data_IF_512916456046
#
_entry.id   IF_512916456046
#
_cell.length_a   1.000
_cell.length_b   1.000
_cell.length_c   1.000
_cell.angle_alpha   90.00
_cell.angle_beta   90.00
_cell.angle_gamma   90.00
#
_symmetry.space_group_name_H-M   'P 1'
#
loop_
_entity.id
_entity.type
_entity.pdbx_description
1 polymer ?
#
# COMPACT_ATOMS: atom_id res chain seq x y z
N UNK A 1 -10.16 -24.92 9.72
CA UNK A 1 -9.21 -24.05 9.12
C UNK A 1 -9.00 -24.91 7.57
N UNK A 2 -7.55 -25.00 7.31
CA UNK A 2 -6.93 -25.38 6.13
C UNK A 2 -8.17 -25.79 4.99
N UNK A 3 -8.64 -27.16 5.38
CA UNK A 3 -9.69 -27.41 4.53
C UNK A 3 -10.63 -26.25 3.59
N UNK A 4 -11.24 -25.97 5.01
CA UNK A 4 -12.42 -25.25 4.54
C UNK A 4 -11.77 -23.49 3.68
N UNK A 5 -10.35 -22.93 4.20
CA UNK A 5 -9.75 -22.00 3.40
C UNK A 5 -9.21 -22.80 1.58
N UNK A 6 -8.80 -23.66 1.66
CA UNK A 6 -8.37 -24.38 0.62
C UNK A 6 -9.90 -24.03 -0.22
N UNK A 7 -10.95 -25.41 -0.28
CA UNK A 7 -11.84 -24.66 -0.75
C UNK A 7 -12.75 -23.36 -1.16
N UNK A 8 -12.31 -22.26 -0.37
CA UNK A 8 -12.68 -21.07 -0.36
C UNK A 8 -11.83 -20.07 -1.39
N UNK A 9 -10.41 -20.52 -1.19
CA UNK A 9 -9.33 -20.02 -2.41
C UNK A 9 -9.51 -20.72 -4.03
N UNK A 10 -9.68 -22.56 -4.05
CA UNK A 10 -10.15 -22.44 -5.08
C UNK A 10 -11.32 -22.55 -5.94
N UNK A 11 -12.37 -21.98 -4.95
CA UNK A 11 -13.74 -21.42 -5.72
C UNK A 11 -13.48 -20.21 -6.11
N UNK A 12 -12.36 -19.45 -5.64
CA UNK A 12 -12.37 -17.70 -5.66
C UNK A 12 -10.84 -17.89 -6.92
N UNK A 13 -9.94 -18.43 -7.44
CA UNK A 13 -8.84 -18.38 -8.06
C UNK A 13 -9.40 -18.59 -9.40
N UNK A 14 -10.08 -19.36 -10.28
CA UNK A 14 -10.67 -19.81 -11.48
C UNK A 14 -11.36 -17.99 -11.84
N UNK A 15 -11.97 -16.88 -11.04
CA UNK A 15 -12.29 -15.91 -11.63
C UNK A 15 -11.09 -14.56 -11.41
N UNK A 16 -10.50 -14.97 -9.98
CA UNK A 16 -9.13 -14.12 -10.26
C UNK A 16 -8.21 -14.13 -11.01
N UNK A 17 -8.05 -15.13 -11.63
CA UNK A 17 -7.54 -15.83 -12.58
C UNK A 17 -7.83 -14.94 -14.19
N UNK A 18 -8.88 -15.11 -14.15
CA UNK A 18 -9.88 -14.73 -15.33
C UNK A 18 -9.78 -13.46 -15.49
N UNK A 19 -9.73 -12.43 -14.43
CA UNK A 19 -9.52 -11.10 -14.44
C UNK A 19 -8.25 -10.37 -14.60
N UNK A 20 -7.14 -11.47 -14.23
CA UNK A 20 -5.59 -10.93 -14.23
C UNK A 20 -5.18 -11.19 -15.67
N UNK A 21 -5.85 -12.42 -16.37
CA UNK A 21 -5.90 -12.95 -17.80
C UNK A 21 -6.24 -11.80 -18.65
N UNK A 22 -7.41 -11.66 -18.63
CA UNK A 22 -8.42 -10.06 -18.98
C UNK A 22 -7.88 -9.35 -19.21
N UNK A 23 -7.19 -8.14 -18.05
CA UNK A 23 -6.60 -7.08 -17.72
C UNK A 23 -5.02 -6.63 -18.25
N UNK A 24 -4.45 -8.06 -17.64
CA UNK A 24 -3.22 -7.71 -17.76
C UNK A 24 -2.27 -8.24 -18.67
N UNK A 25 -3.10 -9.78 -19.17
CA UNK A 25 -2.31 -10.51 -20.67
C UNK A 25 -1.76 -11.57 -19.48
N UNK A 26 -1.80 -11.98 -17.79
CA UNK A 26 -1.16 -12.59 -17.11
C UNK A 26 -1.11 -14.07 -17.55
N UNK A 27 -0.55 -14.93 -17.77
CA UNK A 27 -1.00 -16.28 -17.73
C UNK A 27 -0.83 -17.06 -16.39
N UNK A 28 -1.72 -16.66 -15.32
CA UNK A 28 -2.02 -17.17 -13.66
C UNK A 28 -2.37 -18.63 -13.67
N UNK A 29 -1.29 -19.54 -13.58
CA UNK A 29 -2.07 -21.11 -13.46
C UNK A 29 -3.27 -20.82 -12.11
N UNK A 30 -4.24 -21.43 -13.47
CA UNK A 30 -5.63 -21.29 -12.63
C UNK A 30 -5.93 -23.01 -11.32
N UNK A 31 -5.02 -23.23 -11.05
CA UNK A 31 -4.82 -25.09 -10.67
C UNK A 31 -4.24 -24.32 -9.23
N UNK A 32 -4.64 -24.48 -7.45
CA UNK A 32 -4.03 -24.37 -6.70
C UNK A 32 -3.16 -25.37 -6.35
N UNK A 33 -1.71 -24.99 -5.85
CA UNK A 33 -0.95 -26.20 -5.89
C UNK A 33 -0.93 -26.29 -4.43
N UNK A 34 -1.55 -27.07 -3.37
CA UNK A 34 -1.70 -27.39 -1.96
C UNK A 34 0.10 -27.84 -1.66
N UNK A 35 0.48 -27.32 -1.57
CA UNK A 35 2.06 -27.42 -0.82
C UNK A 35 1.83 -28.57 0.56
N UNK A 36 2.13 -29.37 0.81
CA UNK A 36 1.75 -30.13 1.95
C UNK A 36 2.85 -29.26 2.85
N UNK A 37 4.23 -28.65 3.02
CA UNK A 37 5.06 -28.54 3.42
C UNK A 37 4.81 -27.18 4.15
N UNK A 38 3.91 -26.48 3.40
CA UNK A 38 3.12 -25.46 4.15
C UNK A 38 2.04 -25.40 5.26
N UNK A 39 1.22 -26.38 4.79
CA UNK A 39 0.44 -26.76 5.42
C UNK A 39 0.48 -27.72 6.85
N UNK A 40 1.72 -28.24 6.92
CA UNK A 40 2.37 -28.64 7.90
C UNK A 40 2.85 -27.96 9.18
N UNK A 41 3.56 -27.18 8.52
CA UNK A 41 4.34 -25.82 9.24
C UNK A 41 3.51 -25.02 9.82
N UNK A 42 1.95 -24.67 8.82
CA UNK A 42 1.05 -23.48 9.23
C UNK A 42 0.76 -24.80 10.63
N UNK A 43 0.13 -26.60 10.80
CA UNK A 43 -0.08 -26.88 11.69
C UNK A 43 0.43 -27.02 12.74
N UNK A 44 2.11 -27.20 12.52
CA UNK A 44 3.18 -27.26 13.68
C UNK A 44 3.06 -26.16 14.39
N UNK A 45 3.26 -24.48 14.00
CA UNK A 45 3.25 -23.75 14.31
C UNK A 45 1.70 -23.35 15.88
N UNK A 46 0.47 -23.63 14.96
CA UNK A 46 -0.45 -23.76 15.86
C UNK A 46 -0.50 -24.67 17.12
N UNK A 47 0.07 -26.11 17.10
CA UNK A 47 0.23 -26.78 17.95
C UNK A 47 1.26 -26.36 19.09
N UNK A 48 2.21 -25.81 18.45
CA UNK A 48 3.74 -25.68 19.51
C UNK A 48 2.67 -24.74 19.90
N UNK A 49 2.39 -23.38 19.90
CA UNK A 49 1.62 -22.14 19.90
C UNK A 49 0.57 -22.69 21.16
N UNK A 50 0.12 -23.47 20.93
CA UNK A 50 -1.66 -24.06 21.90
C UNK A 50 -0.68 -25.17 23.30
N UNK A 51 0.34 -26.30 22.81
CA UNK A 51 1.46 -26.37 23.94
C UNK A 51 2.32 -25.61 24.47
N UNK A 52 2.54 -24.30 24.36
CA UNK A 52 3.16 -23.34 24.88
C UNK A 52 2.01 -22.77 25.87
N UNK A 53 1.09 -22.81 25.30
CA UNK A 53 0.02 -21.91 26.15
C UNK A 53 -0.41 -22.94 27.36
N UNK A 54 -0.96 -23.75 26.84
CA UNK A 54 -1.57 -24.89 27.80
C UNK A 54 -0.22 -24.99 28.78
N UNK A 55 0.93 -25.29 28.73
CA UNK A 55 1.99 -25.41 29.26
C UNK A 55 2.57 -24.98 30.31
N UNK A 56 2.09 -23.04 30.28
CA UNK A 56 2.35 -21.98 30.66
C UNK A 56 1.02 -22.22 31.86
N UNK A 57 -0.04 -22.54 30.99
CA UNK A 57 -1.11 -22.53 32.63
C UNK A 57 -1.10 -23.65 34.15
N UNK A 58 -0.63 -25.57 33.01
CA UNK A 58 0.26 -25.99 33.86
C UNK A 58 1.14 -25.87 34.73
N UNK A 59 1.75 -25.07 34.05
CA UNK A 59 3.16 -24.49 35.02
C UNK A 59 2.53 -23.72 36.17
N UNK A 60 1.98 -22.82 36.23
CA UNK A 60 1.27 -22.18 36.71
C UNK A 60 0.36 -22.64 38.29
N UNK A 61 -0.17 -23.62 37.55
CA UNK A 61 -1.26 -24.20 38.46
C UNK A 61 -0.32 -25.20 39.55
N UNK A 62 0.70 -25.55 38.89
CA UNK A 62 1.91 -26.40 39.60
C UNK A 62 2.61 -25.84 40.43
N UNK A 63 3.06 -24.34 40.21
CA UNK A 63 3.70 -23.92 41.31
C UNK A 63 2.63 -23.14 42.42
N UNK A 64 1.37 -23.26 42.05
CA UNK A 64 0.22 -22.64 43.60
C UNK A 64 0.41 -23.27 44.72
N UNK A 65 1.03 -22.59 45.80
CA UNK A 65 0.82 -23.49 46.92
C UNK A 65 -0.47 -24.26 47.18
N UNK A 66 -0.80 -25.24 48.09
CA UNK A 66 -1.87 -25.79 48.40
C UNK A 66 -2.98 -25.04 48.90
N UNK A 67 -2.50 -24.31 50.09
CA UNK A 67 -3.70 -23.58 50.98
C UNK A 67 -4.24 -22.54 50.17
N UNK A 68 -2.99 -22.16 49.41
CA UNK A 68 -3.57 -20.49 48.58
C UNK A 68 -4.61 -20.95 47.30
N UNK A 69 -4.58 -22.31 47.06
CA UNK A 69 -5.93 -22.57 46.21
C UNK A 69 -7.43 -22.32 46.28
N UNK A 70 -7.94 -21.88 47.54
CA UNK A 70 -8.81 -21.72 47.67
C UNK A 70 -9.24 -20.11 48.30
N UNK A 71 -8.52 -19.23 47.62
CA UNK A 71 -8.79 -17.87 47.64
C UNK A 71 -8.18 -17.16 46.40
N UNK A 72 -9.54 -16.42 45.69
CA UNK A 72 -9.28 -15.61 44.96
C UNK A 72 -8.45 -14.74 44.80
N UNK A 73 -7.76 -14.15 45.47
CA UNK A 73 -7.01 -13.08 45.88
C UNK A 73 -5.43 -13.78 45.49
N UNK A 74 -4.88 -14.88 45.93
CA UNK A 74 -4.19 -15.70 45.35
C UNK A 74 -3.50 -15.78 43.92
N UNK A 75 -4.82 -15.84 43.34
CA UNK A 75 -4.52 -15.96 41.67
C UNK A 75 -4.30 -14.42 41.24
N UNK A 76 -5.15 -13.84 41.94
CA UNK A 76 -4.41 -11.93 41.93
C UNK A 76 -3.16 -11.78 41.80
N UNK A 77 -2.50 -11.96 42.92
CA UNK A 77 -1.27 -11.81 43.17
C UNK A 77 0.18 -12.75 41.85
N UNK A 78 -0.12 -13.49 41.58
CA UNK A 78 0.92 -14.44 41.33
C UNK A 78 0.13 -14.13 39.55
N UNK A 79 -0.75 -13.47 39.19
CA UNK A 79 -0.69 -12.85 37.75
C UNK A 79 -0.37 -11.63 37.60
N UNK A 80 -0.66 -10.81 38.85
CA UNK A 80 0.31 -9.46 38.74
C UNK A 80 1.83 -9.82 38.78
N UNK A 81 2.61 -10.80 39.28
CA UNK A 81 4.37 -10.76 38.65
C UNK A 81 4.28 -11.14 36.77
N UNK A 82 3.56 -12.26 36.84
CA UNK A 82 3.43 -12.68 35.34
C UNK A 82 2.75 -11.38 34.12
N UNK A 83 1.96 -10.80 34.77
CA UNK A 83 1.76 -9.70 34.34
C UNK A 83 2.57 -8.19 34.36
N UNK A 84 3.52 -7.93 34.84
CA UNK A 84 4.78 -7.09 34.74
C UNK A 84 5.65 -7.59 34.01
N UNK A 85 6.14 -8.97 34.04
CA UNK A 85 7.24 -8.86 33.37
C UNK A 85 6.73 -9.32 31.83
N UNK A 86 5.64 -9.93 31.53
CA UNK A 86 4.88 -9.42 29.83
C UNK A 86 4.91 -8.46 29.73
N UNK A 87 4.44 -7.31 30.36
CA UNK A 87 4.24 -5.69 30.08
C UNK A 87 5.96 -5.10 30.16
N UNK A 88 7.35 -5.64 30.40
CA UNK A 88 8.37 -5.17 29.94
C UNK A 88 8.85 -6.18 28.84
N UNK A 89 8.31 -7.60 28.32
CA UNK A 89 9.00 -7.71 27.52
C UNK A 89 8.32 -7.08 26.31
N UNK A 90 6.78 -6.54 26.46
CA UNK A 90 6.58 -6.42 25.61
C UNK A 90 6.95 -4.87 25.24
N UNK A 91 6.92 -3.86 26.27
CA UNK A 91 8.14 -2.50 25.98
C UNK A 91 9.03 -2.88 25.09
N UNK A 92 9.77 -3.60 25.76
CA UNK A 92 11.17 -4.58 25.24
C UNK A 92 11.07 -4.43 23.70
N UNK A 93 10.58 -5.27 23.25
CA UNK A 93 9.46 -5.36 21.78
C UNK A 93 9.51 -4.23 21.15
N UNK A 94 8.71 -3.39 21.61
CA UNK A 94 7.99 -2.10 20.92
C UNK A 94 9.73 -1.11 21.01
N UNK A 95 10.46 -1.10 22.01
CA UNK A 95 11.85 -0.92 22.06
C UNK A 95 12.33 -1.00 20.58
N UNK A 96 12.69 -2.30 20.72
CA UNK A 96 13.22 -2.98 19.40
C UNK A 96 12.87 -2.71 18.27
N UNK A 97 11.20 -2.45 18.09
CA UNK A 97 10.80 -2.03 16.83
C UNK A 97 11.03 -0.80 16.93
N UNK A 98 11.18 0.43 17.65
CA UNK A 98 11.29 1.85 17.57
C UNK A 98 12.77 1.81 16.84
N UNK A 99 13.61 0.80 17.42
CA UNK A 99 14.96 0.81 16.94
C UNK A 99 15.24 0.43 15.70
N UNK A 100 14.63 -0.83 15.20
CA UNK A 100 14.27 -1.21 13.75
C UNK A 100 13.81 0.08 12.53
N UNK A 101 13.09 0.47 13.16
CA UNK A 101 12.33 1.64 12.60
C UNK A 101 13.20 2.90 12.37
N UNK A 102 14.30 3.19 13.33
CA UNK A 102 15.19 4.39 13.50
C UNK A 102 16.34 3.76 12.67
N UNK A 103 16.79 2.81 12.43
CA UNK A 103 18.31 2.55 12.18
C UNK A 103 18.28 1.04 10.97
N UNK A 104 17.19 0.27 11.05
CA UNK A 104 16.64 -1.01 10.32
C UNK A 104 16.78 -0.57 8.91
N UNK A 105 17.44 -0.96 7.83
CA UNK A 105 17.05 -0.67 6.46
C UNK A 105 16.88 -2.50 5.72
N UNK A 106 16.09 -2.09 4.83
CA UNK A 106 15.43 -4.16 4.02
C UNK A 106 14.53 -4.72 4.98
N UNK A 107 14.31 -5.37 4.11
CA UNK A 107 13.07 -6.25 4.44
C UNK A 107 13.01 -7.14 5.70
N UNK A 108 14.14 -7.82 5.93
CA UNK A 108 13.91 -8.14 7.05
C UNK A 108 13.68 -7.15 8.12
N UNK A 109 14.63 -6.13 8.50
CA UNK A 109 14.34 -5.03 9.72
C UNK A 109 12.62 -4.80 9.39
N UNK A 110 12.01 -4.73 8.28
CA UNK A 110 10.78 -4.51 8.49
C UNK A 110 9.57 -5.86 8.46
N UNK A 111 10.34 -6.90 8.59
CA UNK A 111 9.70 -8.11 9.18
C UNK A 111 9.49 -7.92 10.88
N UNK A 112 11.22 -7.76 11.20
CA UNK A 112 11.44 -7.42 12.54
C UNK A 112 10.59 -6.27 13.19
N UNK A 113 10.23 -5.13 12.75
CA UNK A 113 9.64 -4.14 12.76
C UNK A 113 7.91 -4.35 13.31
N UNK A 114 7.30 -4.97 12.19
CA UNK A 114 5.72 -5.46 12.42
C UNK A 114 6.10 -6.34 13.15
N UNK A 115 6.51 -7.38 13.08
CA UNK A 115 6.38 -9.27 14.38
C UNK A 115 6.73 -8.04 16.37
N UNK A 116 7.85 -7.34 15.86
CA UNK A 116 7.92 -6.40 17.42
C UNK A 116 6.84 -5.80 17.84
N UNK A 117 6.23 -4.88 16.62
CA UNK A 117 5.33 -3.86 17.15
C UNK A 117 3.99 -4.54 17.39
N UNK A 118 3.74 -5.89 16.73
CA UNK A 118 2.12 -6.72 16.94
C UNK A 118 2.15 -6.91 18.36
N UNK A 119 3.63 -8.29 18.75
CA UNK A 119 3.54 -8.52 19.48
C UNK A 119 3.76 -8.43 20.75
N UNK A 120 4.60 -6.61 20.75
CA UNK A 120 4.84 -5.73 21.67
C UNK A 120 3.39 -5.30 21.90
N UNK A 121 2.93 -4.83 21.05
CA UNK A 121 1.53 -4.23 21.66
C UNK A 121 0.57 -5.11 22.12
N UNK A 122 0.19 -6.49 21.86
CA UNK A 122 -0.25 -7.46 22.59
C UNK A 122 0.37 -7.71 23.76
N UNK A 123 1.59 -7.91 24.12
CA UNK A 123 1.76 -7.99 25.35
C UNK A 123 1.48 -7.02 26.38
N UNK A 124 1.73 -5.73 25.54
CA UNK A 124 1.41 -4.43 26.87
C UNK A 124 -0.42 -4.45 27.01
N UNK A 125 -1.00 -4.74 26.25
CA UNK A 125 -2.32 -4.26 26.34
C UNK A 125 -2.85 -5.08 28.00
N UNK A 126 -2.89 -5.96 28.36
CA UNK A 126 -3.21 -6.33 29.51
C UNK A 126 -2.91 -5.42 30.48
N UNK A 127 -1.60 -4.76 30.51
CA UNK A 127 -1.20 -3.88 31.80
C UNK A 127 -1.98 -2.88 30.96
N UNK A 128 -2.20 -2.01 29.91
CA UNK A 128 -2.64 -1.06 29.60
C UNK A 128 -3.97 -0.82 30.47
N UNK A 129 -5.07 -2.10 30.03
CA UNK A 129 -6.25 -2.60 30.13
C UNK A 129 -6.32 -2.30 31.89
N UNK A 130 -5.34 -2.49 32.37
CA UNK A 130 -5.16 -3.27 34.01
C UNK A 130 -5.07 -1.72 34.51
N UNK A 131 -4.14 -1.05 33.97
CA UNK A 131 -4.04 0.71 34.62
C UNK A 131 -5.41 1.81 34.03
N UNK A 132 -6.01 1.57 33.10
CA UNK A 132 -7.06 2.25 32.59
C UNK A 132 -8.26 1.89 33.69
N UNK A 133 -8.27 0.48 33.84
CA UNK A 133 -9.59 0.33 34.74
C UNK A 133 -9.68 0.24 35.80
N UNK A 134 -7.84 0.30 36.59
CA UNK A 134 -7.88 1.41 37.81
C UNK A 134 -7.69 2.57 38.15
N UNK A 135 -7.78 3.18 36.79
CA UNK A 135 -8.17 4.70 36.94
C UNK A 135 -9.30 4.88 37.13
N UNK A 136 -9.85 3.99 36.06
CA UNK A 136 -11.54 4.47 36.55
C UNK A 136 -12.22 3.81 37.39
N UNK A 137 -11.84 3.02 37.97
CA UNK A 137 -12.11 2.85 39.60
C UNK A 137 -11.76 3.76 40.28
N UNK A 138 -10.97 4.30 40.93
CA UNK A 138 -10.14 5.55 41.66
C UNK A 138 -10.71 6.91 40.77
N UNK A 139 -11.46 6.82 40.29
CA UNK A 139 -12.60 8.09 39.65
C UNK A 139 -14.44 7.95 39.55
N UNK A 140 -14.43 6.20 39.85
CA UNK A 140 -15.94 6.37 40.02
C UNK A 140 -16.30 6.59 41.65
N UNK A 141 -17.36 7.09 41.68
CA UNK A 141 -18.46 7.62 42.77
C UNK A 141 -19.90 6.77 43.03
N UNK A 142 -20.16 5.82 43.61
CA UNK A 142 -20.80 4.82 44.36
C UNK A 142 -20.63 3.56 44.19
N UNK A 143 -21.48 3.09 45.33
CA UNK A 143 -20.74 1.48 44.96
C UNK A 143 -21.05 0.40 43.99
N UNK A 144 -21.75 0.32 43.15
CA UNK A 144 -21.95 -0.43 42.07
C UNK A 144 -21.02 0.23 40.94
N UNK A 145 -20.89 1.04 40.57
CA UNK A 145 -19.75 1.87 39.58
C UNK A 145 -18.52 1.40 40.00
N UNK A 146 -17.67 1.30 41.27
CA UNK A 146 -16.78 1.07 41.95
C UNK A 146 -16.33 -0.62 42.12
N UNK A 147 -17.74 -1.48 42.21
CA UNK A 147 -17.90 -2.70 42.19
C UNK A 147 -18.12 -3.28 40.41
N UNK A 148 -18.55 -2.58 39.53
CA UNK A 148 -18.38 -3.06 37.95
C UNK A 148 -16.74 -2.63 37.73
N UNK A 149 -15.88 -2.10 37.84
CA UNK A 149 -14.48 -1.37 37.59
C UNK A 149 -13.61 -2.49 38.25
N UNK A 150 -13.95 -2.96 39.64
CA UNK A 150 -13.43 -3.68 40.65
C UNK A 150 -13.23 -5.36 40.02
N UNK A 151 -14.79 -5.99 39.61
CA UNK A 151 -15.04 -6.45 39.09
C UNK A 151 -14.53 -6.96 37.79
N UNK A 152 -14.58 -5.93 36.58
CA UNK A 152 -13.66 -5.86 35.22
C UNK A 152 -12.61 -6.59 35.59
N UNK A 153 -11.32 -5.84 36.65
CA UNK A 153 -10.09 -5.74 36.79
C UNK A 153 -9.84 -7.13 37.20
N UNK A 154 -10.48 -7.69 37.88
CA UNK A 154 -10.53 -8.97 38.55
C UNK A 154 -10.64 -10.14 37.27
N UNK A 155 -11.42 -9.88 36.51
CA UNK A 155 -11.83 -11.03 35.36
C UNK A 155 -10.43 -10.77 34.31
N UNK A 156 -9.70 -9.76 33.68
CA UNK A 156 -8.89 -9.08 33.15
C UNK A 156 -7.34 -10.36 33.19
N UNK A 157 -7.29 -10.82 33.77
CA UNK A 157 -6.10 -12.07 33.68
C UNK A 157 -6.55 -13.32 33.06
N UNK A 158 -8.44 -13.88 33.01
CA UNK A 158 -8.70 -14.62 33.01
C UNK A 158 -8.93 -14.66 31.07
N UNK A 159 -9.05 -13.46 30.69
CA UNK A 159 -9.66 -12.71 29.43
C UNK A 159 -8.68 -12.14 28.26
N UNK A 160 -7.52 -12.50 29.23
CA UNK A 160 -5.81 -11.45 28.46
C UNK A 160 -6.17 -11.99 27.40
N UNK A 161 -5.60 -13.15 27.47
CA UNK A 161 -5.26 -14.39 25.97
C UNK A 161 -6.00 -14.30 24.97
N UNK A 162 -7.57 -14.08 24.85
CA UNK A 162 -8.65 -14.39 24.09
C UNK A 162 -8.35 -11.83 23.62
N UNK A 163 -8.18 -11.25 24.75
CA UNK A 163 -7.95 -10.26 24.42
C UNK A 163 -6.57 -9.97 23.27
N UNK A 164 -5.91 -10.64 23.41
CA UNK A 164 -4.78 -10.11 22.46
C UNK A 164 -4.70 -10.91 21.47
N UNK A 165 -5.48 -12.06 21.08
CA UNK A 165 -6.01 -12.13 19.83
C UNK A 165 -6.73 -11.35 19.39
N UNK A 166 -7.74 -10.93 19.66
CA UNK A 166 -8.81 -9.94 19.33
C UNK A 166 -8.02 -8.90 18.81
N UNK A 167 -7.28 -8.36 19.86
CA UNK A 167 -6.31 -7.03 19.00
C UNK A 167 -5.46 -7.36 17.99
N UNK A 168 -5.12 -8.62 18.02
CA UNK A 168 -3.98 -9.37 16.75
C UNK A 168 -4.62 -9.32 15.40
N UNK A 169 -6.04 -10.29 15.52
CA UNK A 169 -7.26 -10.26 14.72
C UNK A 169 -7.69 -9.00 13.87
N UNK A 170 -7.92 -7.93 14.45
CA UNK A 170 -8.62 -6.61 14.11
C UNK A 170 -7.39 -5.88 13.76
N UNK A 171 -6.24 -5.52 14.20
CA UNK A 171 -5.25 -4.90 13.67
C UNK A 171 -4.96 -5.89 12.20
N UNK A 172 -4.75 -6.92 11.95
CA UNK A 172 -5.03 -7.60 10.58
C UNK A 172 -6.01 -7.09 9.73
N UNK A 173 -6.53 -7.35 9.98
CA UNK A 173 -8.27 -6.82 9.74
C UNK A 173 -8.30 -5.82 9.04
N UNK A 174 -7.94 -4.67 9.70
CA UNK A 174 -7.57 -3.04 9.72
C UNK A 174 -6.55 -2.89 8.62
N UNK A 175 -5.53 -3.54 8.97
CA UNK A 175 -4.26 -3.10 7.99
C UNK A 175 -4.93 -3.73 6.25
N UNK A 176 -5.21 -4.59 6.06
CA UNK A 176 -5.73 -5.75 5.24
C UNK A 176 -6.68 -4.97 4.18
N UNK A 177 -7.69 -4.43 5.14
CA UNK A 177 -8.16 -3.08 4.60
C UNK A 177 -8.27 -2.15 4.30
N UNK A 178 -7.33 -1.41 4.79
CA UNK A 178 -6.51 -0.39 4.64
C UNK A 178 -5.96 -0.49 3.39
N UNK A 179 -4.58 -1.19 3.21
CA UNK A 179 -3.89 -1.38 2.09
C UNK A 179 -4.46 -1.95 0.67
N UNK A 180 -5.84 -2.41 1.01
CA UNK A 180 -6.56 -2.83 -0.15
C UNK A 180 -7.48 -1.81 -0.83
N UNK A 181 -7.66 -0.82 0.69
CA UNK A 181 -8.63 0.80 0.15
C UNK A 181 -7.59 1.58 -0.54
N UNK A 182 -6.59 1.43 0.22
CA UNK A 182 -4.98 2.68 -0.42
C UNK A 182 -4.73 2.06 -2.07
N UNK A 183 -4.70 0.92 -2.51
CA UNK A 183 -3.90 0.55 -3.25
C UNK A 183 -5.17 0.77 -4.77
N UNK A 184 -6.68 0.30 -4.42
CA UNK A 184 -7.92 0.70 -5.30
C UNK A 184 -8.18 1.95 -5.55
N UNK A 185 -7.75 3.15 -4.21
CA UNK A 185 -8.03 4.61 -4.56
C UNK A 185 -6.96 5.15 -5.56
N UNK A 186 -5.59 4.64 -4.90
CA UNK A 186 -4.65 5.06 -5.80
C UNK A 186 -4.81 4.82 -6.86
N UNK A 187 -5.17 3.32 -7.89
CA UNK A 187 -5.21 2.96 -9.28
C UNK A 187 -6.24 3.50 -9.73
N UNK A 188 -7.79 3.80 -8.86
CA UNK A 188 -8.67 5.00 -9.63
C UNK A 188 -8.24 6.43 -9.94
N UNK A 189 -7.32 7.12 -8.79
CA UNK A 189 -7.20 8.22 -9.66
C UNK A 189 -6.06 8.16 -10.76
N UNK A 190 -5.11 7.10 -10.67
CA UNK A 190 -4.32 6.71 -11.67
C UNK A 190 -5.24 6.41 -13.46
N UNK A 191 -6.24 5.95 -13.14
CA UNK A 191 -7.05 5.64 -13.95
C UNK A 191 -7.79 6.85 -14.89
N UNK A 192 -8.28 7.69 -13.52
CA UNK A 192 -9.14 8.84 -14.04
C UNK A 192 -7.68 10.09 -14.50
N UNK A 193 -7.25 9.59 -14.45
CA UNK A 193 -5.68 11.01 -15.07
C UNK A 193 -5.13 10.32 -16.07
N UNK A 194 -5.30 9.43 -16.81
CA UNK A 194 -4.49 8.70 -18.16
C UNK A 194 -5.74 8.21 -18.89
N UNK A 195 -7.04 7.98 -18.77
CA UNK A 195 -8.07 8.05 -19.09
C UNK A 195 -8.99 9.24 -19.44
N UNK A 196 -8.84 10.43 -19.39
CA UNK A 196 -9.11 11.59 -19.07
C UNK A 196 -10.27 12.14 -20.67
N UNK A 197 -9.94 11.78 -21.47
CA UNK A 197 -10.72 11.40 -23.01
C UNK A 197 -11.76 10.70 -23.45
N UNK A 198 -12.74 10.98 -23.38
CA UNK A 198 -14.25 10.00 -23.64
C UNK A 198 -14.14 8.81 -24.93
N UNK A 199 -13.55 9.18 -25.90
CA UNK A 199 -12.74 8.14 -27.05
C UNK A 199 -11.27 8.42 -27.05
N UNK A 200 -10.96 7.10 -27.61
CA UNK A 200 -9.63 6.57 -28.29
C UNK A 200 -9.45 5.68 -28.89
N UNK A 201 -8.67 6.68 -30.49
CA UNK A 201 -8.97 6.01 -31.75
C UNK A 201 -7.43 6.10 -31.88
N UNK A 202 -7.35 4.74 -32.84
CA UNK A 202 -5.77 4.23 -33.34
C UNK A 202 -5.88 4.12 -34.80
N UNK A 203 -5.72 5.13 -35.66
CA UNK A 203 -5.60 4.70 -36.87
C UNK A 203 -4.42 3.84 -37.50
N UNK A 204 -4.81 2.97 -38.56
CA UNK A 204 -3.81 1.88 -38.93
C UNK A 204 -2.95 2.89 -39.86
N UNK A 205 -3.16 3.38 -40.43
CA UNK A 205 -1.82 4.13 -41.53
C UNK A 205 -1.98 6.07 -41.27
N UNK A 206 -1.17 6.91 -41.75
CA UNK A 206 -0.98 8.13 -41.53
C UNK A 206 -1.84 8.92 -42.32
N UNK A 207 -2.36 8.53 -43.42
CA UNK A 207 -3.61 8.74 -44.83
C UNK A 207 -4.83 8.84 -43.73
N UNK A 208 -5.20 7.36 -43.02
CA UNK A 208 -6.43 7.09 -42.13
C UNK A 208 -6.24 8.53 -41.53
N UNK A 209 -4.89 8.57 -40.40
CA UNK A 209 -5.01 9.12 -39.65
C UNK A 209 -5.37 10.28 -39.81
N UNK A 210 -5.18 11.13 -41.11
CA UNK A 210 -5.48 12.65 -41.87
C UNK A 210 -6.94 12.73 -42.07
N UNK A 211 -7.36 11.54 -42.62
CA UNK A 211 -8.64 11.21 -43.20
C UNK A 211 -9.50 11.49 -42.09
N UNK A 212 -9.00 11.05 -40.67
CA UNK A 212 -9.84 10.82 -39.75
C UNK A 212 -10.04 12.28 -38.55
N UNK A 213 -8.95 12.92 -38.53
CA UNK A 213 -9.14 14.08 -38.04
C UNK A 213 -9.21 14.81 -39.22
N UNK A 214 -9.57 15.13 -40.12
CA UNK A 214 -10.38 16.30 -41.17
C UNK A 214 -11.91 15.83 -40.82
N UNK A 215 -12.14 14.71 -40.76
CA UNK A 215 -14.20 14.18 -40.46
C UNK A 215 -14.10 14.60 -39.08
N UNK A 216 -13.28 13.93 -38.39
CA UNK A 216 -13.51 14.85 -36.75
C UNK A 216 -13.44 16.28 -36.44
N UNK A 217 -12.58 16.70 -37.06
CA UNK A 217 -12.11 17.98 -36.65
C UNK A 217 -13.71 19.07 -36.48
N UNK A 218 -14.96 19.01 -37.35
CA UNK A 218 -15.26 20.14 -37.30
C UNK A 218 -16.83 19.33 -35.99
N UNK A 219 -16.57 17.91 -35.56
CA UNK A 219 -17.51 16.90 -34.76
C UNK A 219 -17.09 16.83 -33.22
N UNK A 220 -16.05 17.29 -32.78
CA UNK A 220 -15.66 17.15 -31.50
C UNK A 220 -14.93 18.50 -30.84
N UNK A 221 -14.77 18.87 -29.28
CA UNK A 221 -14.01 19.56 -28.65
C UNK A 221 -13.03 20.03 -29.36
N UNK A 222 -11.93 18.62 -29.20
CA UNK A 222 -10.53 18.74 -28.86
C UNK A 222 -9.83 17.37 -30.03
N UNK A 223 -9.14 17.29 -30.10
CA UNK A 223 -8.20 16.11 -31.12
C UNK A 223 -6.55 15.88 -30.04
N UNK A 224 -6.81 15.65 -29.44
CA UNK A 224 -5.14 15.14 -28.85
C UNK A 224 -4.55 14.37 -29.26
N UNK A 225 -3.41 14.37 -30.10
CA UNK A 225 -2.72 13.61 -30.51
C UNK A 225 -1.91 12.44 -28.99
N UNK A 226 -1.57 11.25 -29.38
CA UNK A 226 -0.94 10.04 -28.41
C UNK A 226 0.25 10.18 -29.12
N UNK A 227 1.52 10.60 -28.52
CA UNK A 227 2.48 10.29 -29.32
C UNK A 227 3.65 9.57 -28.41
N UNK A 228 4.35 8.86 -28.46
CA UNK A 228 6.02 9.01 -28.34
C UNK A 228 7.06 7.99 -28.58
N UNK A 229 8.34 8.29 -28.40
CA UNK A 229 9.39 8.07 -28.87
C UNK A 229 10.40 7.52 -27.70
N UNK A 230 10.61 6.12 -28.21
CA UNK A 230 12.12 5.59 -27.64
C UNK A 230 13.00 6.82 -27.34
N UNK A 231 13.81 6.53 -26.12
CA UNK A 231 14.68 7.70 -26.45
C UNK A 231 15.66 7.13 -25.09
N UNK A 232 16.86 7.04 -24.85
CA UNK A 232 17.67 7.04 -23.21
C UNK A 232 17.47 8.08 -22.81
N UNK A 233 16.82 7.70 -21.06
CA UNK A 233 16.96 8.53 -19.98
C UNK A 233 17.70 7.83 -18.87
N UNK A 234 18.65 9.36 -19.04
CA UNK A 234 20.04 8.83 -17.77
C UNK A 234 20.47 7.23 -18.57
N UNK A 235 21.02 7.01 -19.43
CA UNK A 235 21.67 5.81 -19.86
C UNK A 235 20.66 4.65 -19.43
N UNK A 236 19.64 4.79 -19.56
CA UNK A 236 18.13 3.74 -19.40
C UNK A 236 17.35 4.27 -20.82
N UNK A 237 16.96 2.84 -21.54
CA UNK A 237 15.91 2.68 -22.38
C UNK A 237 14.59 3.67 -21.53
N UNK A 238 13.96 4.79 -22.06
CA UNK A 238 13.12 5.41 -21.47
C UNK A 238 11.84 5.70 -23.13
N UNK A 239 10.57 6.70 -22.30
CA UNK A 239 9.63 7.12 -23.31
C UNK A 239 9.91 8.23 -23.13
N UNK A 240 9.58 8.95 -24.49
CA UNK A 240 9.72 10.60 -24.51
C UNK A 240 8.02 10.80 -25.09
N UNK A 241 7.28 11.36 -24.26
CA UNK A 241 5.51 11.58 -24.86
C UNK A 241 5.68 13.10 -25.21
N UNK A 242 4.76 13.47 -26.20
CA UNK A 242 4.48 14.63 -26.74
C UNK A 242 3.44 14.82 -26.38
N UNK A 243 2.87 15.79 -26.01
CA UNK A 243 1.58 16.60 -25.68
C UNK A 243 1.02 18.07 -26.53
N UNK A 244 0.07 17.59 -26.24
CA UNK A 244 -0.69 19.14 -26.49
C UNK A 244 -0.68 20.09 -25.55
N UNK A 245 -0.98 21.03 -26.14
CA UNK A 245 -1.61 22.53 -25.47
C UNK A 245 -2.99 22.42 -24.93
N UNK A 246 -3.47 21.92 -24.20
CA UNK A 246 -4.61 21.53 -23.57
C UNK A 246 -5.15 21.67 -22.35
N UNK A 247 -6.52 22.21 -21.67
CA UNK A 247 -6.67 22.33 -20.44
C UNK A 247 -6.80 20.82 -20.22
N UNK A 248 -7.44 19.50 -21.00
CA UNK A 248 -7.75 18.50 -20.45
C UNK A 248 -6.05 17.85 -19.53
N UNK A 249 -5.06 18.01 -20.16
CA UNK A 249 -3.68 17.65 -19.55
C UNK A 249 -3.43 18.70 -18.20
N UNK A 250 -3.47 19.51 -18.41
CA UNK A 250 -3.75 20.89 -16.85
C UNK A 250 -4.68 20.28 -16.28
N UNK A 251 -5.59 19.89 -16.31
CA UNK A 251 -7.00 19.46 -15.40
C UNK A 251 -6.75 18.11 -14.63
N UNK A 252 -6.27 17.53 -15.54
CA UNK A 252 -6.25 15.66 -15.18
C UNK A 252 -5.27 15.35 -14.90
N UNK A 253 -3.58 15.99 -14.85
CA UNK A 253 -2.47 15.27 -14.31
C UNK A 253 -1.80 16.12 -13.47
N UNK A 254 -2.32 15.40 -12.00
CA UNK A 254 -1.61 16.27 -10.87
C UNK A 254 -0.36 15.70 -10.98
N UNK A 255 0.35 16.98 -10.53
CA UNK A 255 1.82 16.93 -10.33
C UNK A 255 2.29 16.85 -8.99
N UNK A 256 3.24 15.78 -8.34
CA UNK A 256 4.22 16.03 -7.13
C UNK A 256 4.71 17.21 -6.45
N UNK A 257 5.10 17.67 -8.20
CA UNK A 257 5.77 18.84 -7.33
C UNK A 257 6.32 19.76 -9.11
N UNK A 258 5.85 20.58 -8.83
CA UNK A 258 5.75 21.46 -10.35
C UNK A 258 6.28 22.89 -10.02
N UNK A 259 7.06 23.72 -11.33
CA UNK A 259 7.42 24.62 -11.29
C UNK A 259 6.03 25.91 -11.55
N UNK A 260 5.86 27.01 -11.22
CA UNK A 260 4.81 28.10 -11.23
C UNK A 260 5.09 28.00 -12.87
N UNK A 261 3.29 27.55 -13.34
CA UNK A 261 3.14 27.58 -15.01
C UNK A 261 3.89 26.53 -15.68
N UNK A 262 3.62 25.75 -15.12
CA UNK A 262 4.68 24.32 -15.69
C UNK A 262 3.83 24.04 -16.85
N UNK A 263 2.79 23.67 -17.23
CA UNK A 263 1.73 23.55 -18.47
C UNK A 263 2.87 24.19 -19.62
N UNK A 264 2.72 25.77 -19.60
CA UNK A 264 2.99 26.83 -20.22
C UNK A 264 4.45 26.63 -21.06
N UNK A 265 5.28 26.36 -19.60
CA UNK A 265 6.59 26.16 -20.04
C UNK A 265 7.10 25.05 -20.94
N UNK A 266 6.36 23.80 -20.58
CA UNK A 266 6.18 22.24 -21.58
C UNK A 266 5.81 23.00 -22.70
N UNK A 267 4.68 23.42 -22.97
CA UNK A 267 3.83 23.61 -24.58
C UNK A 267 4.91 24.48 -25.36
N UNK A 268 5.90 25.38 -24.29
CA UNK A 268 6.65 26.41 -25.03
C UNK A 268 8.18 25.68 -25.63
N UNK A 269 8.05 24.53 -24.58
CA UNK A 269 9.27 23.42 -25.25
C UNK A 269 10.35 23.64 -24.65
N UNK A 270 10.25 24.77 -23.56
CA UNK A 270 11.08 25.02 -22.78
C UNK A 270 11.80 24.46 -21.34
N UNK A 271 10.24 23.53 -20.96
CA UNK A 271 10.89 22.06 -20.11
C UNK A 271 10.23 21.00 -20.12
N UNK A 272 10.76 20.08 -18.99
CA UNK A 272 10.50 18.54 -19.20
C UNK A 272 9.71 18.63 -18.00
N UNK A 273 8.65 17.21 -18.09
CA UNK A 273 8.04 16.54 -16.85
C UNK A 273 8.28 15.09 -17.07
N UNK A 274 8.99 14.73 -15.77
CA UNK A 274 9.64 13.39 -15.60
C UNK A 274 8.61 12.67 -15.12
N UNK A 275 8.46 11.02 -14.90
CA UNK A 275 7.84 10.29 -13.96
C UNK A 275 8.74 10.29 -12.72
N UNK A 276 7.62 10.07 -11.47
CA UNK A 276 8.19 10.07 -10.34
C UNK A 276 9.30 9.15 -9.97
N UNK A 277 9.24 7.80 -10.75
CA UNK A 277 10.60 6.56 -10.86
C UNK A 277 11.51 7.27 -11.08
N UNK A 278 11.77 7.69 -12.52
CA UNK A 278 12.55 8.32 -12.85
C UNK A 278 13.10 9.44 -12.19
N UNK A 279 13.09 10.46 -11.43
CA UNK A 279 12.86 11.39 -10.53
C UNK A 279 13.90 10.84 -9.13
N UNK A 280 12.93 10.03 -8.72
CA UNK A 280 13.44 8.83 -7.58
C UNK A 280 14.67 8.97 -7.48
N UNK A 281 14.73 7.71 -8.75
CA UNK A 281 16.08 6.72 -9.16
C UNK A 281 17.26 7.95 -9.19
N UNK A 282 17.14 8.55 -10.48
CA UNK A 282 18.47 9.49 -10.48
C UNK A 282 18.35 10.95 -10.10
N UNK A 283 17.85 11.12 -8.77
CA UNK A 283 17.67 12.35 -8.16
C UNK A 283 17.74 14.16 -8.73
N UNK A 284 16.28 13.62 -9.60
CA UNK A 284 16.01 14.71 -10.33
C UNK A 284 15.05 15.76 -9.83
N UNK A 285 15.67 16.76 -9.50
CA UNK A 285 14.30 17.93 -8.66
C UNK A 285 13.62 19.30 -9.75
N UNK A 286 13.37 19.83 -9.56
CA UNK A 286 13.03 20.82 -10.15
C UNK A 286 14.20 21.93 -10.54
N UNK A 287 14.74 22.04 -11.96
CA UNK A 287 15.46 22.95 -12.64
C UNK A 287 17.03 21.86 -13.04
N UNK A 288 16.69 20.56 -12.41
CA UNK A 288 17.84 19.86 -13.01
C UNK A 288 17.95 19.77 -14.60
N UNK A 289 19.21 19.76 -15.39
CA UNK A 289 18.94 18.77 -16.72
C UNK A 289 18.76 17.67 -17.21
N UNK A 290 18.14 17.27 -17.76
CA UNK A 290 17.83 15.66 -18.08
C UNK A 290 17.82 16.06 -19.74
N UNK A 291 19.20 15.20 -20.58
CA UNK A 291 19.93 15.27 -21.63
C UNK A 291 18.22 14.42 -22.70
N UNK A 292 18.30 14.63 -23.74
CA UNK A 292 17.42 14.27 -24.61
C UNK A 292 17.83 14.75 -25.60
N UNK A 293 17.17 13.81 -27.14
CA UNK A 293 17.38 14.44 -28.07
C UNK A 293 17.11 15.73 -28.48
N UNK A 294 18.35 16.00 -29.12
CA UNK A 294 18.45 17.57 -29.20
C UNK A 294 18.27 18.74 -28.60
N UNK A 295 19.03 17.72 -27.47
CA UNK A 295 19.32 19.17 -26.52
C UNK A 295 18.33 18.52 -24.86
N UNK A 296 19.10 18.90 -23.83
CA UNK A 296 18.99 18.80 -22.53
C UNK A 296 17.86 19.67 -22.01
N UNK A 297 16.58 19.52 -21.16
CA UNK A 297 16.27 20.29 -20.92
C UNK A 297 16.02 20.16 -19.46
N UNK A 298 15.70 21.26 -18.55
CA UNK A 298 14.93 21.61 -17.42
C UNK A 298 13.95 21.00 -16.79
N UNK A 299 13.98 20.04 -16.13
CA UNK A 299 13.00 19.42 -15.44
C UNK A 299 12.06 20.43 -14.30
N UNK A 300 10.75 21.01 -14.98
CA UNK A 300 9.55 21.66 -14.89
C UNK A 300 8.70 21.14 -13.89
N UNK A 301 8.44 19.86 -13.66
CA UNK A 301 7.62 18.82 -12.74
C UNK A 301 7.93 17.50 -12.52
N UNK A 302 7.30 17.10 -11.67
CA UNK A 302 7.29 15.46 -11.52
C UNK A 302 5.94 14.98 -11.41
N UNK A 303 5.59 14.00 -12.02
CA UNK A 303 4.20 13.71 -12.31
C UNK A 303 3.85 11.80 -11.69
N UNK A 304 2.78 11.64 -11.01
CA UNK A 304 3.07 10.49 -10.35
C UNK A 304 2.53 9.06 -11.23
N UNK A 305 3.36 8.33 -11.10
CA UNK A 305 3.04 7.38 -12.53
C UNK A 305 3.24 5.99 -11.77
N UNK A 306 1.92 5.74 -11.79
CA UNK A 306 1.26 4.62 -10.93
C UNK A 306 2.36 2.71 -11.01
N UNK A 307 3.29 2.40 -10.58
CA UNK A 307 3.79 0.88 -10.79
C UNK A 307 4.15 1.12 -12.26
N UNK A 308 4.98 1.85 -12.94
CA UNK A 308 6.02 1.95 -14.01
C UNK A 308 7.44 2.23 -13.69
N UNK A 309 7.72 1.01 -13.52
CA UNK A 309 9.01 1.28 -13.61
C UNK A 309 10.13 1.96 -14.62
N UNK A 310 9.43 1.96 -16.40
CA UNK A 310 10.39 2.24 -16.71
C UNK A 310 10.41 4.33 -16.73
N UNK A 311 11.44 4.71 -17.53
CA UNK A 311 12.08 6.03 -17.60
C UNK A 311 10.79 6.71 -18.43
N UNK A 312 10.07 7.43 -18.16
CA UNK A 312 9.67 8.46 -18.81
C UNK A 312 9.44 9.77 -18.77
N UNK A 313 9.43 10.72 -19.49
CA UNK A 313 9.23 12.33 -19.89
C UNK A 313 8.16 12.56 -20.80
N UNK A 314 8.04 14.19 -20.98
CA UNK A 314 6.95 14.80 -21.41
C UNK A 314 7.45 16.07 -21.29
N UNK A 315 7.10 16.54 -22.95
CA UNK A 315 7.36 17.50 -23.73
C UNK A 315 6.54 17.89 -24.58
N UNK A 316 6.40 19.46 -24.70
CA UNK A 316 5.52 20.11 -25.58
C UNK A 316 5.70 19.30 -26.94
N UNK A 317 4.06 19.23 -28.10
CA UNK A 317 4.01 18.59 -29.03
C UNK A 317 5.27 18.78 -30.00
N UNK A 318 5.48 20.42 -30.24
CA UNK A 318 6.21 21.08 -31.24
C UNK A 318 7.49 20.93 -31.19
N UNK A 319 7.95 20.48 -29.81
CA UNK A 319 9.01 20.51 -29.31
C UNK A 319 9.51 19.24 -29.41
N UNK A 320 8.05 18.27 -29.33
CA UNK A 320 8.33 16.43 -29.76
C UNK A 320 8.66 16.36 -31.41
N UNK A 321 7.63 16.99 -31.87
CA UNK A 321 7.75 16.46 -33.34
C UNK A 321 9.26 17.18 -34.33
N UNK A 322 10.04 18.56 -33.64
CA UNK A 322 10.95 19.11 -34.11
C UNK A 322 12.29 18.08 -33.79
N UNK A 323 12.34 17.76 -32.02
CA UNK A 323 13.06 16.69 -32.23
C UNK A 323 12.59 14.89 -32.82
N UNK A 324 11.53 14.48 -32.78
CA UNK A 324 11.35 13.13 -33.14
C UNK A 324 10.65 12.85 -34.61
N UNK A 325 11.06 13.64 -35.81
CA UNK A 325 10.36 13.98 -36.93
C UNK A 325 9.54 12.33 -37.43
N UNK A 326 10.27 12.05 -37.29
CA UNK A 326 10.03 10.42 -37.96
C UNK A 326 8.86 9.10 -37.37
N UNK A 327 8.05 9.98 -36.05
CA UNK A 327 6.85 9.08 -35.27
C UNK A 327 5.74 9.58 -36.07
N UNK A 328 5.02 8.45 -36.29
CA UNK A 328 3.79 8.68 -37.06
C UNK A 328 2.82 9.19 -35.57
N UNK A 329 1.62 9.83 -36.47
CA UNK A 329 0.93 10.13 -35.17
C UNK A 329 -0.69 9.69 -35.82
N UNK A 330 -0.60 8.15 -35.10
CA UNK A 330 -1.30 6.96 -35.32
C UNK A 330 -2.73 7.00 -34.59
N UNK A 331 -2.51 7.79 -32.92
CA UNK A 331 -3.29 7.31 -31.37
C UNK A 331 -4.31 8.96 -31.20
N UNK A 332 -5.43 8.96 -31.05
CA UNK A 332 -5.61 10.33 -30.58
C UNK A 332 -6.79 10.04 -29.80
N UNK A 333 -7.12 11.10 -28.76
CA UNK A 333 -7.64 11.52 -27.93
C UNK A 333 -8.78 12.37 -28.27
N UNK A 334 -10.39 11.88 -28.04
CA UNK A 334 -11.08 12.59 -28.47
C UNK A 334 -11.77 13.37 -27.06
N UNK A 335 -11.92 14.51 -27.12
CA UNK A 335 -12.68 15.56 -26.83
C UNK A 335 -14.20 15.51 -27.09
N UNK A 336 -15.61 15.12 -26.82
CA UNK A 336 -16.79 14.99 -27.30
C UNK A 336 -17.44 16.11 -26.22
N UNK A 337 -18.27 16.99 -26.91
CA UNK A 337 -19.30 17.59 -26.38
C UNK A 337 -20.45 16.83 -25.38
N UNK A 338 -20.63 17.36 -24.11
CA UNK A 338 -21.62 16.78 -23.20
C UNK A 338 -22.75 16.81 -23.45
#
# INVERSE_FOLDING_TARGET
GVALGYAVAAALLPDVAATLGGLYGAAVPGVLELRVGWVLAGLGMALAGTLVAAGQGLWQVWRLPPLASAGARAWGVAAGQSRRWQGFAGLGLLALAGLALAFGSGLWAGFGLLAGLLLGAALVLPSVLAWVLGFAEGRAKGVLSQWFWADARQQLPGLSLALMALLLALAANVGVGTMVGSFRATFTGWLDQRLASELYLTATSPQQAAEMREWLTPRVQAILPIVAAEAPLIGQPGEVYGIADHPTYRDNWPLLTASPEVWDVVAAGEGVLVNEQLARRAGLGLGAMLDLPGGALPVVGVYSDYGNPSPQAIIGMEAFRARFPGVEELRFALRVPE
#
